data_IF_977537929866
#
_entry.id   IF_977537929866
#
_cell.length_a   1.000
_cell.length_b   1.000
_cell.length_c   1.000
_cell.angle_alpha   90.00
_cell.angle_beta   90.00
_cell.angle_gamma   90.00
#
_symmetry.space_group_name_H-M   'P 1'
#
loop_
_entity.id
_entity.type
_entity.pdbx_description
1 polymer ?
#
# COMPACT_ATOMS: atom_id res chain seq x y z
N UNK A 1 12.80 3.83 23.02
CA UNK A 1 13.61 3.12 23.02
C UNK A 1 13.21 2.99 21.10
N UNK A 2 13.90 3.31 20.37
CA UNK A 2 13.78 3.50 18.88
C UNK A 2 14.34 1.95 18.81
N UNK A 3 13.43 0.90 17.72
CA UNK A 3 13.70 -0.44 17.51
C UNK A 3 14.95 -0.77 16.51
N UNK A 4 16.03 0.54 16.05
CA UNK A 4 17.41 0.90 16.28
C UNK A 4 18.54 0.38 17.40
N UNK A 5 17.93 1.15 18.00
CA UNK A 5 18.84 1.04 19.58
C UNK A 5 19.19 -0.02 20.58
N UNK A 6 17.64 -1.21 20.42
CA UNK A 6 18.08 -2.13 20.93
C UNK A 6 18.56 -3.13 20.48
N UNK A 7 18.25 -3.45 18.66
CA UNK A 7 19.35 -4.04 18.60
C UNK A 7 21.05 -3.72 18.10
N UNK A 8 21.35 -2.81 18.53
CA UNK A 8 22.66 -2.53 18.75
C UNK A 8 23.05 -2.94 20.26
N UNK A 9 21.90 -2.87 21.20
CA UNK A 9 22.58 -3.17 22.78
C UNK A 9 22.37 -5.37 22.66
N UNK A 10 21.83 -6.00 21.73
CA UNK A 10 21.75 -7.05 20.90
C UNK A 10 23.14 -7.52 20.80
N UNK A 11 23.57 -6.15 19.83
CA UNK A 11 25.21 -6.87 19.08
C UNK A 11 25.81 -6.61 20.09
N UNK A 12 25.76 -5.65 21.02
CA UNK A 12 26.91 -5.42 21.90
C UNK A 12 27.24 -7.14 23.37
N UNK A 13 25.84 -7.38 23.13
CA UNK A 13 25.67 -8.30 24.47
C UNK A 13 26.27 -9.90 23.78
N UNK A 14 26.02 -9.79 22.20
CA UNK A 14 26.96 -10.74 21.97
C UNK A 14 27.89 -10.83 21.45
N UNK A 15 28.95 -9.22 21.08
CA UNK A 15 30.31 -9.24 21.02
C UNK A 15 31.15 -9.51 22.56
N UNK A 16 30.04 -8.99 23.82
CA UNK A 16 30.72 -9.98 25.24
C UNK A 16 30.94 -11.11 25.72
N UNK A 17 29.36 -11.35 24.93
CA UNK A 17 29.81 -12.72 24.98
C UNK A 17 30.64 -13.54 23.88
N UNK A 18 31.12 -13.32 22.52
CA UNK A 18 32.10 -13.91 22.15
C UNK A 18 33.13 -13.90 22.51
N UNK A 19 33.47 -13.03 23.57
CA UNK A 19 34.98 -12.70 24.71
C UNK A 19 34.60 -13.61 26.17
N UNK A 20 34.02 -14.65 26.13
CA UNK A 20 33.54 -15.65 27.21
C UNK A 20 33.42 -15.03 28.36
N UNK A 21 32.57 -13.92 28.09
CA UNK A 21 32.17 -12.89 29.94
C UNK A 21 31.08 -13.63 30.45
N UNK A 22 30.77 -14.17 31.46
CA UNK A 22 29.40 -14.47 32.03
C UNK A 22 28.56 -13.79 31.85
N UNK A 23 27.17 -13.97 31.97
CA UNK A 23 25.98 -13.39 32.05
C UNK A 23 25.59 -12.07 33.14
N UNK A 24 27.05 -12.61 33.70
CA UNK A 24 26.25 -11.74 35.17
C UNK A 24 27.37 -10.41 35.52
N UNK A 25 29.12 -10.65 34.41
CA UNK A 25 29.81 -9.95 33.88
C UNK A 25 29.25 -8.76 33.08
N UNK A 26 28.44 -9.48 32.20
CA UNK A 26 27.77 -8.96 30.90
C UNK A 26 26.91 -7.86 31.69
N UNK A 27 26.09 -7.94 32.27
CA UNK A 27 25.17 -7.27 33.15
C UNK A 27 25.76 -5.94 34.32
N UNK A 28 26.92 -6.25 34.57
CA UNK A 28 28.05 -5.49 35.12
C UNK A 28 28.37 -4.43 34.71
N UNK A 29 29.00 -4.75 33.52
CA UNK A 29 29.67 -3.79 31.71
C UNK A 29 28.37 -3.39 31.10
N UNK A 30 27.26 -3.88 31.37
CA UNK A 30 26.32 -2.91 31.08
C UNK A 30 25.42 -2.05 31.78
N UNK A 31 25.50 -1.92 33.04
CA UNK A 31 25.11 -1.54 34.02
C UNK A 31 24.39 0.18 33.56
N UNK A 32 24.95 0.85 33.20
CA UNK A 32 24.99 1.99 32.64
C UNK A 32 23.56 2.51 31.79
N UNK A 33 23.68 1.60 30.51
CA UNK A 33 22.86 1.45 29.77
C UNK A 33 21.27 1.01 30.27
N UNK A 34 21.48 0.43 31.43
CA UNK A 34 20.37 -0.42 31.97
C UNK A 34 19.38 -1.59 31.37
N UNK A 35 20.42 -2.55 30.68
CA UNK A 35 20.01 -3.44 30.52
C UNK A 35 19.34 -4.78 31.46
N UNK A 36 18.42 -5.17 31.22
CA UNK A 36 17.14 -6.25 31.78
C UNK A 36 18.41 -7.82 32.03
N UNK A 37 18.55 -8.38 32.93
CA UNK A 37 18.74 -10.06 32.65
C UNK A 37 18.00 -10.56 31.86
N UNK A 38 17.04 -10.10 32.20
CA UNK A 38 16.21 -11.69 30.93
C UNK A 38 16.71 -11.06 29.09
N UNK A 39 16.68 -9.61 29.12
CA UNK A 39 17.33 -9.58 27.59
C UNK A 39 18.43 -10.17 27.28
N UNK A 40 19.95 -10.06 28.32
CA UNK A 40 20.61 -10.69 28.30
C UNK A 40 20.74 -11.97 27.48
N UNK A 41 19.69 -12.76 29.25
CA UNK A 41 19.66 -14.51 28.71
C UNK A 41 19.20 -14.65 27.26
N UNK A 42 17.99 -14.17 26.91
CA UNK A 42 17.02 -14.66 26.24
C UNK A 42 18.25 -13.80 24.79
N UNK A 43 19.03 -13.19 24.62
CA UNK A 43 19.58 -12.98 23.61
C UNK A 43 21.06 -13.93 23.25
N UNK A 44 21.35 -14.17 24.07
CA UNK A 44 22.59 -15.41 24.23
C UNK A 44 22.10 -16.36 24.03
N UNK A 45 20.70 -17.61 24.89
CA UNK A 45 19.78 -18.34 24.17
C UNK A 45 19.66 -18.55 23.01
N UNK A 46 19.04 -17.39 22.30
CA UNK A 46 18.65 -17.24 20.85
C UNK A 46 20.66 -17.52 20.06
N UNK A 47 21.57 -16.60 20.29
CA UNK A 47 22.29 -16.52 19.62
C UNK A 47 22.39 -17.81 19.43
N UNK A 48 22.94 -18.71 20.71
CA UNK A 48 23.10 -20.20 20.67
C UNK A 48 22.17 -20.88 19.87
N UNK A 49 21.22 -21.39 19.82
CA UNK A 49 20.41 -21.85 18.87
C UNK A 49 20.17 -21.39 17.48
N UNK A 50 20.23 -20.63 17.17
CA UNK A 50 20.10 -19.67 15.62
C UNK A 50 21.36 -18.91 15.01
N UNK A 51 22.31 -18.49 16.05
CA UNK A 51 23.82 -18.28 15.25
C UNK A 51 22.88 -16.77 15.35
N UNK A 52 22.00 -16.04 14.94
CA UNK A 52 21.33 -14.56 15.24
C UNK A 52 21.47 -13.48 16.24
N UNK A 53 21.96 -12.71 15.71
CA UNK A 53 22.07 -11.75 16.85
C UNK A 53 20.70 -10.70 16.96
N UNK A 54 19.96 -10.40 15.95
CA UNK A 54 19.17 -10.04 15.94
C UNK A 54 17.54 -11.32 15.52
N UNK A 55 16.58 -10.84 16.84
CA UNK A 55 15.15 -11.58 16.26
C UNK A 55 14.54 -12.17 14.89
N UNK A 56 13.83 -12.89 14.30
CA UNK A 56 13.36 -12.74 13.03
C UNK A 56 11.89 -11.89 13.23
N UNK A 57 11.81 -10.97 12.26
CA UNK A 57 10.20 -10.34 12.46
C UNK A 57 9.52 -11.14 12.62
N UNK A 58 8.20 -11.26 13.44
CA UNK A 58 7.08 -11.62 13.96
C UNK A 58 6.50 -12.01 12.95
N UNK A 59 5.95 -13.30 12.98
CA UNK A 59 4.82 -13.71 11.86
C UNK A 59 3.90 -12.53 11.64
N UNK A 60 3.59 -11.79 10.55
CA UNK A 60 2.89 -11.08 10.31
C UNK A 60 0.87 -12.35 10.40
N UNK A 61 -0.17 -12.20 11.23
CA UNK A 61 -1.37 -12.52 11.35
C UNK A 61 -2.11 -12.44 9.73
N UNK A 62 -2.25 -14.01 9.37
CA UNK A 62 -2.88 -14.22 8.01
C UNK A 62 -4.02 -13.55 7.98
N UNK A 63 -4.45 -13.12 6.54
CA UNK A 63 -5.26 -12.21 6.46
C UNK A 63 -6.32 -12.93 5.93
N UNK A 64 -7.65 -13.39 6.78
CA UNK A 64 -8.49 -14.70 6.22
C UNK A 64 -9.20 -14.52 4.96
N UNK A 65 -10.06 -13.34 4.75
CA UNK A 65 -10.88 -12.71 4.01
C UNK A 65 -10.37 -12.22 2.79
N UNK A 66 -9.11 -11.81 2.81
CA UNK A 66 -8.25 -10.87 2.10
C UNK A 66 -7.29 -12.08 0.78
N UNK A 67 -7.54 -12.84 0.44
CA UNK A 67 -6.73 -13.82 -0.28
C UNK A 67 -6.84 -13.49 -1.34
N UNK A 68 -5.57 -13.98 -2.19
CA UNK A 68 -5.23 -13.67 -3.31
C UNK A 68 -5.69 -14.02 -4.84
N UNK A 69 -6.78 -14.80 -4.35
CA UNK A 69 -7.87 -15.49 -5.45
C UNK A 69 -9.09 -14.36 -5.44
N UNK A 70 -9.87 -13.95 -4.17
CA UNK A 70 -10.60 -12.74 -3.97
C UNK A 70 -10.30 -11.42 -4.54
N UNK A 71 -9.09 -11.21 -4.43
CA UNK A 71 -8.52 -9.94 -4.84
C UNK A 71 -8.61 -10.14 -6.55
N UNK A 72 -8.17 -11.27 -7.04
CA UNK A 72 -8.56 -11.32 -8.51
C UNK A 72 -10.05 -11.43 -9.10
N UNK A 73 -10.95 -12.04 -8.34
CA UNK A 73 -12.15 -12.08 -8.99
C UNK A 73 -12.40 -10.67 -8.42
N UNK A 74 -12.45 -9.86 -7.28
CA UNK A 74 -12.89 -8.42 -7.24
C UNK A 74 -11.99 -7.31 -8.75
N UNK A 75 -11.01 -7.80 -8.73
CA UNK A 75 -10.44 -6.78 -9.79
C UNK A 75 -11.36 -7.47 -11.42
N UNK A 76 -11.56 -8.54 -11.66
CA UNK A 76 -12.27 -9.06 -12.61
C UNK A 76 -13.32 -8.73 -12.96
N UNK A 77 -14.19 -8.51 -11.70
CA UNK A 77 -16.09 -8.36 -11.56
C UNK A 77 -15.73 -6.44 -12.17
N UNK A 78 -14.80 -5.21 -11.18
CA UNK A 78 -14.25 -3.94 -11.91
C UNK A 78 -14.20 -4.04 -12.95
N UNK A 79 -13.15 -4.88 -13.60
CA UNK A 79 -12.58 -4.59 -15.03
C UNK A 79 -14.31 -4.62 -15.84
N UNK A 80 -14.48 -5.62 -15.45
CA UNK A 80 -16.15 -5.58 -16.59
C UNK A 80 -17.06 -4.94 -16.14
N UNK A 81 -17.26 -4.52 -14.87
CA UNK A 81 -18.43 -3.26 -14.84
C UNK A 81 -17.74 -2.65 -13.94
N UNK A 82 -16.65 -1.00 -13.95
CA UNK A 82 -16.57 -0.47 -12.81
C UNK A 82 -17.72 0.60 -12.30
N UNK A 83 -18.74 0.39 -12.54
CA UNK A 83 -20.19 0.93 -12.08
C UNK A 83 -20.35 0.59 -10.52
N UNK A 84 -20.08 -0.94 -10.55
CA UNK A 84 -20.12 -1.91 -9.03
C UNK A 84 -19.97 -1.14 -7.93
N UNK A 85 -21.26 -1.11 -7.29
CA UNK A 85 -20.87 -0.84 -5.73
C UNK A 85 -20.04 -1.62 -5.00
N UNK A 86 -19.36 -1.20 -4.67
CA UNK A 86 -18.30 -2.40 -3.42
C UNK A 86 -19.61 -2.63 -2.14
N UNK A 87 -20.72 -2.52 -2.20
CA UNK A 87 -22.01 -2.97 -1.19
C UNK A 87 -22.08 -4.16 -1.89
N UNK A 88 -22.43 -4.29 -3.67
CA UNK A 88 -23.14 -5.22 -4.44
C UNK A 88 -22.08 -6.30 -3.93
N UNK A 89 -20.83 -6.14 -4.16
CA UNK A 89 -19.82 -6.93 -4.48
C UNK A 89 -19.34 -7.74 -3.07
N UNK A 90 -19.45 -7.18 -2.24
CA UNK A 90 -19.44 -7.50 -1.03
C UNK A 90 -20.25 -8.51 -0.84
N UNK A 91 -22.11 -8.04 -0.77
CA UNK A 91 -23.00 -9.41 -0.72
C UNK A 91 -22.87 -10.26 -1.70
N UNK A 92 -22.48 -10.60 -2.85
CA UNK A 92 -22.36 -11.63 -3.92
C UNK A 92 -20.81 -12.47 -3.77
N UNK A 93 -19.80 -12.16 -2.70
CA UNK A 93 -18.87 -12.59 -2.11
C UNK A 93 -19.01 -13.21 -0.41
N UNK A 94 -20.37 -13.09 0.25
CA UNK A 94 -20.24 -13.20 1.86
C UNK A 94 -19.06 -12.32 2.36
N UNK A 95 -18.76 -10.98 1.67
CA UNK A 95 -17.89 -10.14 2.44
C UNK A 95 -18.55 -8.86 3.37
N UNK A 96 -17.71 -8.62 4.63
CA UNK A 96 -18.22 -7.44 4.94
C UNK A 96 -17.64 -6.19 4.43
N UNK A 97 -18.53 -5.37 4.18
CA UNK A 97 -18.58 -4.13 3.59
C UNK A 97 -17.46 -3.27 3.63
N UNK A 98 -16.39 -3.19 4.82
CA UNK A 98 -14.89 -2.79 5.48
C UNK A 98 -14.15 -3.50 4.64
N UNK A 99 -14.13 -4.77 4.93
CA UNK A 99 -13.28 -5.67 4.10
C UNK A 99 -13.29 -5.88 2.52
N UNK A 100 -14.30 -5.68 2.18
CA UNK A 100 -14.17 -5.33 0.26
C UNK A 100 -13.56 -3.80 -0.20
N UNK A 101 -14.27 -3.05 0.87
CA UNK A 101 -13.64 -1.63 0.54
C UNK A 101 -11.96 -1.49 0.96
N UNK A 102 -11.28 -2.38 1.75
CA UNK A 102 -10.04 -2.66 2.34
C UNK A 102 -9.76 -3.66 0.69
N UNK A 103 -10.19 -4.14 0.30
CA UNK A 103 -9.92 -4.93 -0.79
C UNK A 103 -9.32 -4.07 -2.29
N UNK A 104 -10.59 -3.09 -2.00
CA UNK A 104 -10.42 -2.01 -3.30
C UNK A 104 -9.35 -0.49 -2.86
N UNK A 105 -9.15 -0.10 -2.32
CA UNK A 105 -8.28 0.84 -2.15
C UNK A 105 -7.03 0.48 -1.43
N UNK A 106 -6.96 -0.50 -0.55
CA UNK A 106 -5.50 -0.77 -0.20
C UNK A 106 -4.66 -1.91 -1.20
N UNK A 107 -5.14 -3.30 -1.33
CA UNK A 107 -5.02 -4.40 -1.98
C UNK A 107 -5.00 -3.68 -4.18
N UNK A 108 -5.75 -3.28 -4.28
CA UNK A 108 -6.04 -2.82 -5.55
C UNK A 108 -5.73 -1.49 -6.15
N UNK A 109 -5.61 -0.89 -4.71
CA UNK A 109 -5.21 0.22 -5.23
C UNK A 109 -6.53 1.71 -5.83
N UNK A 110 -7.25 1.06 -5.91
CA UNK A 110 -8.87 1.72 -7.08
C UNK A 110 -8.89 3.11 -5.88
N UNK A 111 -8.89 4.57 -6.95
CA UNK A 111 -10.15 5.37 -6.42
C UNK A 111 -11.85 5.65 -7.42
N UNK A 112 -12.89 5.84 -6.69
CA UNK A 112 -13.78 5.49 -7.19
C UNK A 112 -13.82 7.13 -7.64
N UNK A 113 -14.15 7.36 -9.11
CA UNK A 113 -14.19 8.67 -9.58
C UNK A 113 -15.85 8.84 -9.63
N UNK A 114 -16.07 10.53 -9.59
CA UNK A 114 -17.42 10.50 -10.15
C UNK A 114 -17.88 11.05 -11.42
N UNK A 115 -18.53 9.64 -12.25
CA UNK A 115 -18.80 10.40 -13.53
C UNK A 115 -19.34 11.48 -14.08
N UNK A 116 -18.94 12.35 -14.77
CA UNK A 116 -19.62 13.46 -15.16
C UNK A 116 -20.55 13.14 -16.14
N UNK A 117 -21.17 14.22 -16.14
CA UNK A 117 -22.90 14.01 -17.32
C UNK A 117 -21.74 14.95 -18.78
N UNK A 118 -21.54 14.52 -19.72
CA UNK A 118 -21.27 15.40 -21.29
C UNK A 118 -22.55 15.31 -21.72
N UNK A 119 -22.45 15.89 -23.04
CA UNK A 119 -23.94 15.62 -24.14
C UNK A 119 -22.96 14.80 -24.63
N UNK A 120 -24.41 13.43 -25.34
CA UNK A 120 -24.58 12.77 -26.05
C UNK A 120 -23.98 12.78 -26.81
N UNK A 121 -23.13 11.75 -27.94
CA UNK A 121 -22.27 11.99 -28.76
C UNK A 121 -22.82 11.12 -29.84
N UNK A 122 -23.63 11.32 -30.52
CA UNK A 122 -24.33 10.40 -31.87
C UNK A 122 -22.93 9.97 -32.32
N UNK A 123 -22.29 8.99 -33.37
CA UNK A 123 -21.80 8.19 -34.49
C UNK A 123 -21.35 9.15 -35.46
N UNK A 124 -22.36 9.79 -35.73
CA UNK A 124 -21.73 10.80 -36.81
C UNK A 124 -21.33 11.78 -36.01
N UNK A 125 -22.14 12.53 -35.01
CA UNK A 125 -20.86 13.65 -34.36
C UNK A 125 -19.62 13.27 -33.99
N UNK A 126 -19.37 11.80 -33.86
CA UNK A 126 -17.79 11.39 -33.32
C UNK A 126 -17.31 11.49 -34.68
N UNK A 127 -17.64 11.20 -35.94
CA UNK A 127 -16.71 11.30 -37.04
C UNK A 127 -16.50 13.05 -37.55
N UNK A 128 -17.32 13.12 -37.87
CA UNK A 128 -17.06 14.80 -38.13
C UNK A 128 -16.34 15.83 -36.75
N UNK A 129 -16.47 15.65 -35.61
CA UNK A 129 -15.64 16.37 -34.94
C UNK A 129 -14.23 15.89 -35.12
N UNK A 130 -13.91 14.91 -35.52
CA UNK A 130 -12.46 13.99 -35.39
C UNK A 130 -12.30 14.49 -36.71
N UNK A 131 -12.67 14.61 -37.91
CA UNK A 131 -12.50 15.57 -39.06
C UNK A 131 -12.00 16.81 -38.81
N UNK A 132 -12.92 17.62 -38.20
CA UNK A 132 -13.13 19.19 -37.60
C UNK A 132 -11.75 19.30 -37.25
N UNK A 133 -11.19 18.67 -36.34
CA UNK A 133 -9.97 19.09 -35.33
C UNK A 133 -9.11 18.72 -35.80
N UNK A 134 -8.99 17.66 -36.87
CA UNK A 134 -7.75 17.24 -37.55
C UNK A 134 -7.66 18.31 -38.83
N UNK A 135 -8.66 19.12 -39.55
CA UNK A 135 -8.51 20.02 -40.29
C UNK A 135 -7.29 21.25 -39.55
N UNK A 136 -8.37 21.36 -38.65
CA UNK A 136 -8.12 22.86 -37.82
C UNK A 136 -6.92 22.54 -37.47
N UNK A 137 -6.25 21.81 -36.85
CA UNK A 137 -5.14 20.97 -36.34
C UNK A 137 -4.11 21.44 -37.64
N UNK A 138 -3.99 21.13 -38.64
CA UNK A 138 -3.44 21.06 -40.09
C UNK A 138 -3.10 22.80 -40.21
N UNK A 139 -4.68 23.12 -40.42
CA UNK A 139 -4.43 24.66 -40.72
C UNK A 139 -3.54 25.84 -40.20
N UNK A 140 -4.17 25.87 -38.50
CA UNK A 140 -3.58 26.57 -37.39
C UNK A 140 -2.93 25.99 -36.35
N UNK A 141 -2.35 25.15 -36.86
CA UNK A 141 -1.60 24.22 -35.42
C UNK A 141 -0.16 25.29 -35.47
N UNK A 142 0.08 26.13 -34.51
CA UNK A 142 0.50 27.66 -34.10
C UNK A 142 -0.01 28.37 -34.34
N UNK A 143 -0.97 29.24 -34.47
CA UNK A 143 -1.31 30.25 -35.51
C UNK A 143 -1.90 30.81 -33.98
N UNK A 144 -2.06 32.27 -33.81
CA UNK A 144 -2.68 33.00 -32.99
C UNK A 144 -4.00 33.23 -33.03
N UNK A 145 -5.05 32.25 -32.57
CA UNK A 145 -6.59 32.67 -32.70
C UNK A 145 -7.11 32.91 -31.25
N UNK A 146 -7.82 34.34 -31.66
CA UNK A 146 -9.22 34.57 -30.50
C UNK A 146 -10.81 33.76 -30.85
N UNK A 147 -11.00 33.54 -29.80
CA UNK A 147 -12.28 32.88 -29.46
C UNK A 147 -13.32 33.71 -28.98
N UNK A 148 -14.16 33.98 -29.23
CA UNK A 148 -15.69 34.52 -28.49
C UNK A 148 -16.60 33.44 -29.08
N UNK A 149 -17.37 33.50 -27.62
CA UNK A 149 -19.03 32.82 -27.22
C UNK A 149 -19.60 33.30 -26.15
N UNK A 150 -20.82 33.21 -26.90
CA UNK A 150 -21.70 34.28 -25.89
C UNK A 150 -22.60 33.53 -24.81
N UNK A 151 -22.56 34.00 -23.79
CA UNK A 151 -22.98 32.93 -22.12
C UNK A 151 -24.48 34.02 -22.15
N UNK A 152 -25.75 33.76 -21.98
CA UNK A 152 -27.00 33.92 -21.54
C UNK A 152 -26.34 34.18 -19.55
N UNK A 153 -26.52 35.24 -19.19
CA UNK A 153 -26.18 35.44 -17.62
C UNK A 153 -27.67 35.49 -16.90
N UNK A 154 -28.80 34.79 -17.64
CA UNK A 154 -30.11 35.38 -16.93
C UNK A 154 -30.14 34.21 -16.07
#
# INVERSE_FOLDING_TARGET
>A
MKNTDLNHIRELIISLHKKNLSQADILRRLNDIKVSKSLISRTISRYKTTGQTIPAKTRKRKRVKRTPAIIKVVRERLRRNPARSGRQLAKELNMSYTSMQKVIKQDLRLKCYRKQKIAGLTDKNKVERVKRCKSLLKRHGGADIVFSDEKMFT
#
